data_IF_896898171954
#
_entry.id   IF_896898171954
#
_cell.length_a   1.000
_cell.length_b   1.000
_cell.length_c   1.000
_cell.angle_alpha   90.00
_cell.angle_beta   90.00
_cell.angle_gamma   90.00
#
_symmetry.space_group_name_H-M   'P 1'
#
loop_
_entity.id
_entity.type
_entity.pdbx_description
1 polymer ?
#
# COMPACT_ATOMS: atom_id res chain seq x y z
N UNK A 1 -17.19 -6.31 33.44
CA UNK A 1 -16.73 -5.06 33.05
C UNK A 1 -16.70 -4.75 31.79
N UNK A 2 -17.21 -3.48 31.75
CA UNK A 2 -18.16 -3.15 30.35
C UNK A 2 -17.50 -2.99 29.09
N UNK A 3 -17.64 -3.62 27.97
CA UNK A 3 -16.93 -3.43 26.83
C UNK A 3 -16.06 -4.11 25.70
N UNK A 4 -15.93 -5.12 25.23
CA UNK A 4 -14.96 -5.21 24.33
C UNK A 4 -14.66 -4.20 23.11
N UNK A 5 -13.70 -3.42 23.51
CA UNK A 5 -13.20 -2.33 22.07
C UNK A 5 -13.08 -3.36 21.08
N UNK A 6 -14.12 -2.83 19.88
CA UNK A 6 -13.60 -4.23 18.75
C UNK A 6 -12.88 -2.64 17.36
N UNK A 7 -12.04 -3.11 17.25
CA UNK A 7 -10.48 -2.35 16.14
C UNK A 7 -11.11 -2.91 14.83
N UNK A 8 -11.80 -2.31 14.15
CA UNK A 8 -11.64 -2.30 12.76
C UNK A 8 -10.98 -2.33 11.62
N UNK A 9 -9.23 -1.96 12.09
CA UNK A 9 -8.53 -1.64 11.65
C UNK A 9 -8.32 -1.21 10.27
N UNK A 10 -9.37 -0.67 9.97
CA UNK A 10 -10.10 0.73 8.97
C UNK A 10 -8.52 0.94 7.99
N UNK A 11 -7.75 1.57 8.74
CA UNK A 11 -6.57 2.23 8.13
C UNK A 11 -5.85 1.51 7.81
N UNK A 12 -5.43 0.33 8.00
CA UNK A 12 -4.23 -0.97 8.53
C UNK A 12 -5.20 -1.65 6.50
N UNK A 13 -5.99 -1.60 6.78
CA UNK A 13 -7.11 -2.54 5.44
C UNK A 13 -6.69 -2.23 4.70
N UNK A 14 -6.74 -0.48 4.33
CA UNK A 14 -6.67 0.28 2.89
C UNK A 14 -4.85 0.29 2.73
N UNK A 15 -4.64 0.15 3.75
CA UNK A 15 -2.61 0.31 3.15
C UNK A 15 -2.50 -1.14 2.78
N UNK A 16 -3.14 -2.20 3.22
CA UNK A 16 -2.92 -3.65 2.39
C UNK A 16 -3.74 -3.26 0.98
N UNK A 17 -4.87 -3.15 1.11
CA UNK A 17 -5.48 -2.85 -0.50
C UNK A 17 -4.82 -2.21 -1.56
N UNK A 18 -4.62 -0.81 -0.91
CA UNK A 18 -3.62 0.11 -1.39
C UNK A 18 -2.04 -1.21 -2.53
N UNK A 19 -1.41 -1.41 -1.10
CA UNK A 19 -0.25 -2.67 -1.45
C UNK A 19 -0.89 -3.50 -2.62
N UNK A 20 -1.11 -4.43 -2.11
CA UNK A 20 -1.60 -5.31 -3.20
C UNK A 20 -1.82 -5.28 -4.46
N UNK A 21 -2.55 -4.28 -4.68
CA UNK A 21 -2.87 -3.22 -5.86
C UNK A 21 -2.05 -3.29 -6.66
N UNK A 22 -0.80 -2.60 -6.47
CA UNK A 22 0.73 -2.41 -6.71
C UNK A 22 1.70 -3.54 -6.76
N UNK A 23 1.05 -4.89 -6.18
CA UNK A 23 2.12 -5.37 -5.88
C UNK A 23 2.84 -6.19 -7.23
N UNK A 24 2.03 -6.33 -8.14
CA UNK A 24 2.68 -7.19 -9.32
C UNK A 24 2.82 -6.33 -10.19
N UNK A 25 3.59 -5.00 -10.02
CA UNK A 25 4.34 -4.17 -10.80
C UNK A 25 5.81 -4.87 -10.96
N UNK A 26 5.85 -5.36 -12.29
CA UNK A 26 7.15 -5.71 -13.07
C UNK A 26 7.84 -4.91 -13.99
N UNK A 27 9.28 -4.96 -14.24
CA UNK A 27 10.68 -4.11 -14.97
C UNK A 27 10.87 -5.07 -15.98
N UNK A 28 10.06 -4.74 -16.93
CA UNK A 28 11.30 -6.20 -18.67
C UNK A 28 12.10 -5.59 -19.23
N UNK A 29 13.37 -6.26 -19.39
CA UNK A 29 14.36 -5.86 -20.27
C UNK A 29 14.28 -6.65 -21.33
N UNK A 30 13.64 -6.25 -22.63
CA UNK A 30 13.91 -7.04 -23.93
C UNK A 30 15.07 -6.78 -24.65
N UNK A 31 15.35 -7.13 -25.76
CA UNK A 31 16.81 -6.98 -26.24
C UNK A 31 15.91 -6.96 -27.60
N UNK A 32 16.91 -6.04 -28.39
CA UNK A 32 16.30 -5.06 -29.40
C UNK A 32 15.70 -6.24 -30.57
N UNK A 33 15.71 -7.01 -30.38
CA UNK A 33 14.80 -8.18 -31.41
C UNK A 33 13.71 -8.70 -30.89
N UNK A 34 13.28 -8.27 -29.58
CA UNK A 34 11.86 -8.49 -29.14
C UNK A 34 12.26 -9.80 -27.88
N UNK A 35 13.43 -10.62 -27.67
CA UNK A 35 13.45 -11.57 -26.38
C UNK A 35 13.58 -10.88 -25.03
N UNK A 36 12.64 -11.26 -24.27
CA UNK A 36 12.59 -10.91 -23.00
C UNK A 36 14.20 -11.60 -22.12
N UNK A 37 15.26 -10.36 -21.95
CA UNK A 37 16.36 -10.84 -21.47
C UNK A 37 16.41 -11.02 -19.49
N UNK A 38 15.40 -9.80 -19.30
CA UNK A 38 14.99 -9.87 -17.58
C UNK A 38 13.71 -9.32 -17.30
N UNK A 39 13.18 -10.21 -16.38
CA UNK A 39 11.97 -9.35 -15.57
C UNK A 39 12.18 -9.23 -14.44
N UNK A 40 12.29 -7.91 -13.80
CA UNK A 40 12.43 -7.94 -12.32
C UNK A 40 11.41 -7.64 -11.31
N UNK A 41 10.88 -8.07 -10.76
CA UNK A 41 9.62 -7.30 -9.61
C UNK A 41 9.74 -6.14 -8.96
N UNK A 42 9.24 -5.33 -9.02
CA UNK A 42 9.42 -3.52 -8.46
C UNK A 42 8.72 -3.93 -6.87
N UNK A 43 9.61 -4.28 -5.87
CA UNK A 43 9.18 -4.26 -4.33
C UNK A 43 8.28 -3.23 -3.86
N UNK A 44 7.30 -2.92 -3.26
CA UNK A 44 6.86 -1.82 -2.63
C UNK A 44 6.39 -2.00 -1.22
N UNK A 45 6.92 -0.82 -0.41
CA UNK A 45 6.80 -0.18 0.98
C UNK A 45 6.44 0.32 1.19
N UNK A 46 5.75 0.49 2.29
CA UNK A 46 5.03 1.71 3.11
C UNK A 46 5.84 1.97 3.88
N UNK A 47 6.23 3.68 3.97
CA UNK A 47 6.29 4.52 4.92
C UNK A 47 6.84 5.85 4.01
N UNK A 48 7.52 6.74 5.37
CA UNK A 48 7.55 8.41 4.71
C UNK A 48 8.61 8.18 3.83
N UNK A 49 8.09 9.39 2.84
CA UNK A 49 9.19 9.13 1.71
C UNK A 49 10.73 9.67 2.07
N UNK A 50 10.33 10.66 2.61
CA UNK A 50 11.99 11.50 3.60
C UNK A 50 12.80 10.26 4.10
N UNK A 51 12.08 9.48 4.81
CA UNK A 51 13.14 8.40 5.10
C UNK A 51 13.52 7.26 4.02
N UNK A 52 13.12 7.01 3.41
CA UNK A 52 13.46 6.06 2.29
C UNK A 52 14.38 7.35 1.79
N UNK A 53 13.97 8.72 0.94
CA UNK A 53 15.32 9.25 0.29
C UNK A 53 16.47 9.57 1.33
N UNK A 54 16.08 9.85 2.46
CA UNK A 54 17.46 9.58 3.20
C UNK A 54 18.16 8.62 3.13
N UNK A 55 17.58 7.16 3.05
CA UNK A 55 18.54 6.07 3.32
C UNK A 55 19.05 6.07 1.37
N UNK A 56 19.09 6.35 0.38
CA UNK A 56 19.21 6.38 -0.47
C UNK A 56 20.18 7.31 -0.87
N UNK A 57 20.16 8.70 -0.11
CA UNK A 57 21.44 9.63 -0.26
C UNK A 57 22.22 9.89 0.75
N UNK A 58 22.25 8.59 1.75
CA UNK A 58 22.99 8.41 3.16
C UNK A 58 24.31 7.37 2.07
N UNK A 59 24.27 7.07 1.15
CA UNK A 59 25.24 5.86 0.22
C UNK A 59 26.11 6.75 -0.73
N UNK A 60 27.03 7.52 0.61
CA UNK A 60 28.06 7.96 -0.52
C UNK A 60 29.43 7.06 -0.85
N UNK A 61 29.42 5.92 0.08
CA UNK A 61 30.51 5.02 -0.32
C UNK A 61 29.87 4.17 -1.23
N UNK A 62 30.59 3.90 -2.46
CA UNK A 62 30.12 2.45 -3.36
C UNK A 62 30.67 1.40 -2.86
N UNK A 63 31.53 1.03 -2.08
CA UNK A 63 32.22 0.05 -1.32
C UNK A 63 31.36 -0.86 -0.50
N UNK A 64 30.31 -0.63 -0.28
CA UNK A 64 29.46 -1.19 0.84
C UNK A 64 28.57 -1.97 0.20
N UNK A 65 28.36 -3.15 0.39
CA UNK A 65 26.99 -4.24 -0.17
C UNK A 65 25.95 -3.59 -0.32
N UNK A 66 25.51 -3.42 -1.41
CA UNK A 66 24.83 -2.28 -1.83
C UNK A 66 23.42 -2.53 -1.03
N UNK A 67 23.01 -1.62 0.15
CA UNK A 67 22.13 -1.91 0.81
C UNK A 67 20.78 -1.65 0.60
N UNK A 68 20.48 -1.04 -0.70
CA UNK A 68 19.45 -0.91 -1.35
C UNK A 68 19.18 -1.03 -3.37
N UNK A 69 18.93 -2.08 -3.30
CA UNK A 69 18.62 -2.48 -5.25
C UNK A 69 17.38 -1.60 -5.29
N UNK A 70 17.43 -1.12 -7.00
CA UNK A 70 16.83 -0.62 -7.54
C UNK A 70 15.76 -1.22 -8.86
N UNK A 71 15.02 -1.58 -9.52
CA UNK A 71 14.09 -1.05 -8.80
C UNK A 71 13.07 -0.93 -7.38
N UNK A 72 12.62 0.25 -6.51
CA UNK A 72 11.92 -0.09 -5.74
C UNK A 72 10.39 1.34 -5.77
N UNK A 73 9.76 0.59 -4.95
CA UNK A 73 8.58 1.97 -5.30
C UNK A 73 8.09 1.76 -3.24
N UNK A 74 7.57 2.84 -3.10
CA UNK A 74 7.18 3.08 -1.67
C UNK A 74 6.03 4.20 -2.23
N UNK A 75 4.71 4.24 -1.16
CA UNK A 75 3.19 5.13 -0.38
C UNK A 75 3.51 5.40 0.78
N UNK A 76 2.94 6.34 1.08
CA UNK A 76 2.32 6.87 2.25
C UNK A 76 1.33 7.60 2.18
N UNK A 77 0.38 7.49 3.34
CA UNK A 77 -1.01 7.93 3.13
C UNK A 77 -0.79 9.72 3.83
N UNK A 78 -0.68 10.69 2.81
CA UNK A 78 -0.68 12.25 2.89
C UNK A 78 -1.73 13.15 3.79
N UNK A 79 -2.67 12.19 3.73
CA UNK A 79 -3.74 13.21 4.77
C UNK A 79 -5.34 12.55 4.69
N UNK A 80 -5.63 13.00 5.93
CA UNK A 80 -7.40 11.85 6.14
C UNK A 80 -8.25 13.10 6.18
N UNK A 81 -9.17 13.64 5.26
CA UNK A 81 -10.23 14.36 5.90
C UNK A 81 -11.76 13.68 5.85
N UNK A 82 -12.29 14.01 6.55
CA UNK A 82 -13.63 13.55 6.66
C UNK A 82 -13.88 13.97 5.36
N UNK A 83 -15.31 13.12 4.90
CA UNK A 83 -16.65 13.00 3.59
C UNK A 83 -17.52 12.79 4.54
N UNK A 84 -17.80 14.01 4.35
CA UNK A 84 -19.86 14.53 4.98
C UNK A 84 -20.75 13.75 4.67
N UNK A 85 -20.92 13.02 3.10
CA UNK A 85 -21.38 12.19 2.61
C UNK A 85 -21.93 10.73 3.31
N UNK A 86 -20.24 10.27 4.43
CA UNK A 86 -20.49 9.19 5.28
C UNK A 86 -21.95 9.55 6.06
N UNK A 87 -22.17 10.70 6.48
CA UNK A 87 -23.18 10.87 7.58
C UNK A 87 -24.31 10.15 6.62
N UNK A 88 -25.14 9.15 7.31
CA UNK A 88 -26.42 8.84 6.84
C UNK A 88 -27.63 9.77 7.76
N UNK A 89 -28.68 9.98 6.90
CA UNK A 89 -29.62 11.02 7.43
C UNK A 89 -30.54 10.52 8.69
N UNK A 90 -30.79 11.21 9.60
CA UNK A 90 -31.43 11.31 10.77
C UNK A 90 -32.79 9.53 10.31
N UNK A 91 -33.39 10.19 9.02
CA UNK A 91 -33.91 9.15 8.69
C UNK A 91 -34.29 7.82 7.80
N UNK A 92 -32.59 7.90 7.78
CA UNK A 92 -31.98 6.21 7.25
C UNK A 92 -32.24 5.32 7.82
N UNK A 93 -33.06 4.42 7.58
CA UNK A 93 -33.05 2.90 8.28
C UNK A 93 -31.67 2.12 7.53
N UNK A 94 -30.96 1.33 7.89
CA UNK A 94 -30.52 0.59 7.13
C UNK A 94 -30.77 -0.90 7.45
N UNK A 95 -31.56 -1.67 5.92
CA UNK A 95 -31.91 -2.89 6.10
C UNK A 95 -30.87 -3.73 6.65
N UNK A 96 -30.59 -4.27 8.00
CA UNK A 96 -29.83 -5.76 8.13
C UNK A 96 -30.97 -6.73 6.85
N UNK A 97 -30.08 -7.51 5.89
CA UNK A 97 -30.39 -8.28 5.42
C UNK A 97 -30.06 -9.66 6.07
N UNK A 98 -30.62 -10.24 6.90
CA UNK A 98 -30.78 -11.44 7.98
C UNK A 98 -31.37 -12.74 6.46
N UNK A 99 -30.06 -13.08 6.11
CA UNK A 99 -30.20 -14.29 5.64
C UNK A 99 -30.04 -15.44 6.61
N UNK A 100 -31.46 -15.87 6.99
CA UNK A 100 -31.61 -16.75 7.36
C UNK A 100 -31.41 -18.49 6.90
N UNK A 101 -30.38 -18.76 6.51
CA UNK A 101 -30.17 -20.24 5.58
C UNK A 101 -30.63 -20.98 6.74
N UNK A 102 -32.04 -21.83 6.69
CA UNK A 102 -33.18 -22.99 7.06
C UNK A 102 -33.73 -23.00 5.50
#
# INVERSE_FOLDING_TARGET
MLGNYFYHEIIRKTVIAFGTLFNDIHVRHDDGAGNVISDIKVPVAYGPRQKFLARITQQAELNKATQITLPRMSFEITNISYDATRKAGITQTFKAADSKWW
#
